data_IF_815296750658
#
_entry.id   IF_815296750658
#
_cell.length_a   1.000
_cell.length_b   1.000
_cell.length_c   1.000
_cell.angle_alpha   90.00
_cell.angle_beta   90.00
_cell.angle_gamma   90.00
#
_symmetry.space_group_name_H-M   'P 1'
#
loop_
_entity.id
_entity.type
_entity.pdbx_description
1 polymer ?
#
# COMPACT_ATOMS: atom_id res chain seq x y z
N UNK A 1 -25.75 11.26 -30.84
CA UNK A 1 -25.22 10.31 -32.15
C UNK A 1 -23.81 9.96 -30.82
N UNK A 2 -24.21 8.89 -30.10
CA UNK A 2 -22.99 8.29 -29.33
C UNK A 2 -21.63 8.29 -30.41
N UNK A 3 -20.78 9.08 -29.60
CA UNK A 3 -19.29 8.34 -29.98
C UNK A 3 -18.72 7.21 -28.91
N UNK A 4 -18.96 6.74 -29.89
CA UNK A 4 -18.00 5.15 -29.61
C UNK A 4 -16.34 5.59 -29.56
N UNK A 5 -16.12 5.82 -28.41
CA UNK A 5 -14.79 6.05 -27.76
C UNK A 5 -13.80 4.66 -27.96
N UNK A 6 -13.29 4.96 -28.88
CA UNK A 6 -12.53 3.05 -28.91
C UNK A 6 -11.53 3.00 -27.71
N UNK A 7 -11.30 2.15 -27.13
CA UNK A 7 -10.95 1.96 -25.96
C UNK A 7 -9.29 1.23 -26.30
N UNK A 8 -7.90 2.30 -26.32
CA UNK A 8 -7.13 1.50 -26.52
C UNK A 8 -6.17 1.27 -25.23
N UNK A 9 -5.80 0.31 -24.83
CA UNK A 9 -5.40 -0.36 -23.36
C UNK A 9 -4.31 0.08 -23.82
N UNK A 10 -3.16 0.57 -24.67
CA UNK A 10 -1.99 0.70 -25.02
C UNK A 10 -1.42 2.00 -24.83
N UNK A 11 -2.20 2.89 -24.35
CA UNK A 11 -2.40 4.16 -24.32
C UNK A 11 -2.83 4.91 -22.83
N UNK A 12 -2.79 3.83 -21.98
CA UNK A 12 -3.04 3.94 -20.48
C UNK A 12 -1.83 3.69 -19.94
N UNK A 13 -1.21 4.35 -18.66
CA UNK A 13 -0.41 3.81 -17.73
C UNK A 13 -0.30 2.45 -17.31
N UNK A 14 0.53 1.47 -17.26
CA UNK A 14 0.03 0.31 -15.97
C UNK A 14 1.13 1.16 -14.85
N UNK A 15 0.79 0.19 -13.87
CA UNK A 15 0.85 0.78 -12.76
C UNK A 15 1.84 -0.68 -11.80
N UNK A 16 2.97 -1.05 -11.02
CA UNK A 16 3.54 -2.15 -11.27
C UNK A 16 4.08 -1.93 -9.87
N UNK A 17 3.48 -2.42 -8.48
CA UNK A 17 3.70 -2.21 -7.42
C UNK A 17 4.83 -3.22 -7.52
N UNK A 18 6.27 -3.16 -7.55
CA UNK A 18 6.97 -3.83 -6.75
C UNK A 18 7.57 -4.35 -5.05
N UNK A 19 7.85 -5.46 -5.46
CA UNK A 19 7.99 -6.35 -3.54
C UNK A 19 9.09 -6.72 -3.33
N UNK A 20 10.46 -5.46 -3.26
CA UNK A 20 11.82 -5.81 -3.27
C UNK A 20 12.73 -7.20 -2.26
N UNK A 21 11.84 -7.07 -1.30
CA UNK A 21 11.70 -7.98 -0.21
C UNK A 21 10.84 -8.83 0.30
N UNK A 22 10.21 -9.36 -1.10
CA UNK A 22 9.11 -10.28 -1.07
C UNK A 22 8.04 -10.05 0.15
N UNK A 23 7.34 -11.03 1.08
CA UNK A 23 6.98 -11.42 1.94
C UNK A 23 8.11 -10.86 3.61
N UNK A 24 8.90 -10.93 3.22
CA UNK A 24 9.43 -11.09 4.61
C UNK A 24 9.57 -9.39 5.27
N UNK A 25 8.86 -10.06 6.62
CA UNK A 25 8.78 -8.75 7.44
C UNK A 25 9.35 -8.53 8.81
N UNK A 26 9.58 -7.69 9.05
CA UNK A 26 10.09 -7.78 11.27
C UNK A 26 9.12 -7.50 11.61
N UNK A 27 7.86 -8.05 11.32
CA UNK A 27 6.41 -7.65 12.07
C UNK A 27 5.68 -8.94 11.95
N UNK A 28 4.63 -9.23 12.33
CA UNK A 28 3.99 -10.14 12.71
C UNK A 28 2.51 -10.12 13.08
N UNK A 29 1.68 -8.80 12.16
CA UNK A 29 0.50 -8.65 12.13
C UNK A 29 -0.41 -9.81 11.99
N UNK A 30 -2.00 -10.01 13.35
CA UNK A 30 -2.24 -11.50 13.00
C UNK A 30 -3.13 -10.95 11.65
N UNK A 31 -3.39 -10.21 10.74
CA UNK A 31 -4.39 -10.23 10.03
C UNK A 31 -3.22 -10.22 8.69
N UNK A 32 -2.04 -9.85 8.53
CA UNK A 32 -1.15 -9.74 7.51
C UNK A 32 -1.28 -11.04 6.99
N UNK A 33 -2.56 -11.19 5.35
CA UNK A 33 -2.42 -12.05 4.16
C UNK A 33 -1.30 -12.42 3.58
N UNK A 34 -0.17 -11.89 3.35
CA UNK A 34 1.46 -11.46 3.03
C UNK A 34 2.31 -12.20 3.88
N UNK A 35 2.04 -12.16 5.06
CA UNK A 35 3.03 -12.91 5.64
C UNK A 35 3.42 -14.42 5.07
N UNK A 36 2.25 -15.61 5.20
CA UNK A 36 2.21 -16.77 5.00
C UNK A 36 2.55 -17.16 3.67
N UNK A 37 2.69 -16.23 2.47
CA UNK A 37 3.03 -16.53 1.45
C UNK A 37 4.87 -16.70 1.08
N UNK A 38 5.65 -16.32 2.47
CA UNK A 38 7.07 -16.69 2.40
C UNK A 38 7.06 -18.44 2.20
N UNK A 39 5.69 -19.19 2.76
CA UNK A 39 5.60 -20.56 2.45
C UNK A 39 5.75 -20.89 1.04
N UNK A 40 5.59 -20.38 0.35
CA UNK A 40 5.71 -20.55 -1.35
C UNK A 40 7.04 -20.72 -2.05
N UNK A 41 7.84 -20.01 -1.31
CA UNK A 41 9.10 -19.82 -1.48
C UNK A 41 10.72 -20.36 -0.68
N UNK A 42 9.91 -21.77 -0.66
CA UNK A 42 10.46 -22.81 0.55
C UNK A 42 12.03 -23.22 -0.17
N UNK A 43 12.30 -23.14 -1.45
CA UNK A 43 13.40 -23.55 -1.90
C UNK A 43 14.28 -22.47 -2.06
N UNK A 44 14.18 -21.26 -1.94
CA UNK A 44 15.08 -20.40 -1.98
C UNK A 44 15.45 -19.46 -0.64
N UNK A 45 16.76 -19.38 -0.64
CA UNK A 45 17.51 -18.81 0.73
C UNK A 45 17.28 -18.02 0.97
N UNK A 46 16.84 -16.34 0.12
CA UNK A 46 16.41 -15.26 0.22
C UNK A 46 15.57 -14.66 -0.69
N UNK A 47 14.69 -14.00 0.21
CA UNK A 47 13.61 -13.39 -0.95
C UNK A 47 13.79 -12.28 -1.11
N UNK A 48 14.73 -11.73 -1.93
CA UNK A 48 15.47 -10.25 -1.98
C UNK A 48 15.30 -10.03 -3.47
N UNK A 49 15.39 -9.47 -4.18
CA UNK A 49 15.23 -8.65 -5.53
C UNK A 49 16.48 -8.74 -5.69
N UNK A 50 17.43 -9.25 -6.74
CA UNK A 50 18.44 -9.26 -7.39
C UNK A 50 18.67 -7.54 -7.95
N UNK A 51 20.05 -7.86 -8.38
CA UNK A 51 20.20 -6.42 -9.31
C UNK A 51 20.36 -6.55 -10.54
N UNK A 52 19.81 -7.68 -11.25
CA UNK A 52 19.87 -8.31 -12.85
C UNK A 52 18.26 -7.97 -13.06
N UNK A 53 17.14 -8.36 -11.56
CA UNK A 53 15.86 -8.39 -11.49
C UNK A 53 15.83 -6.63 -11.82
N UNK A 54 16.21 -6.15 -10.52
CA UNK A 54 16.08 -4.89 -10.33
C UNK A 54 16.52 -3.56 -12.03
N UNK A 55 17.53 -4.12 -12.74
CA UNK A 55 17.89 -3.12 -13.53
C UNK A 55 16.45 -3.56 -14.69
N UNK A 56 16.46 -5.09 -15.29
CA UNK A 56 15.78 -5.20 -16.19
C UNK A 56 13.98 -4.74 -15.71
N UNK A 57 13.24 -5.01 -14.83
CA UNK A 57 12.29 -4.09 -14.37
C UNK A 57 12.31 -2.59 -14.78
N UNK A 58 13.42 -1.91 -13.94
CA UNK A 58 13.48 -0.60 -13.88
C UNK A 58 13.54 -0.19 -15.85
N UNK A 59 14.10 -0.12 -16.77
CA UNK A 59 14.59 -0.27 -17.93
C UNK A 59 12.65 -0.74 -18.59
N UNK A 60 12.79 -2.09 -18.20
CA UNK A 60 11.22 -2.70 -18.88
C UNK A 60 9.74 -1.96 -18.92
N UNK A 61 9.99 -1.46 -17.65
CA UNK A 61 8.94 -0.49 -17.15
C UNK A 61 8.93 1.19 -17.43
N UNK A 62 9.84 1.87 -17.26
CA UNK A 62 10.04 2.83 -18.31
C UNK A 62 9.44 2.58 -19.46
N UNK A 63 10.66 1.41 -20.23
CA UNK A 63 9.82 1.53 -21.79
C UNK A 63 8.56 0.95 -22.43
N UNK A 64 7.91 0.81 -21.30
CA UNK A 64 6.52 0.15 -21.97
C UNK A 64 5.53 1.35 -21.13
N UNK A 65 6.02 2.43 -20.22
CA UNK A 65 4.81 3.51 -20.25
C UNK A 65 4.48 4.27 -21.45
N UNK A 66 3.37 4.43 -21.56
CA UNK A 66 2.87 5.56 -23.15
C UNK A 66 2.78 7.08 -22.69
N UNK A 67 3.18 7.45 -20.96
CA UNK A 67 2.95 8.67 -20.36
C UNK A 67 4.46 9.34 -20.22
N UNK A 68 4.87 10.12 -20.09
CA UNK A 68 5.88 11.20 -19.42
C UNK A 68 6.25 11.48 -17.83
N UNK A 69 5.02 10.42 -17.26
CA UNK A 69 5.19 10.41 -16.07
C UNK A 69 5.30 8.78 -15.57
N UNK A 70 6.07 8.61 -14.53
CA UNK A 70 6.65 7.30 -14.55
C UNK A 70 6.25 6.95 -13.13
N UNK A 71 5.54 6.79 -12.02
CA UNK A 71 5.45 5.89 -10.71
C UNK A 71 6.21 4.72 -10.49
N UNK A 72 7.11 4.98 -9.56
CA UNK A 72 7.57 3.38 -8.77
C UNK A 72 7.44 3.33 -7.65
N UNK A 73 6.19 2.11 -7.21
CA UNK A 73 6.05 1.83 -5.98
C UNK A 73 6.61 0.75 -5.55
N UNK A 74 6.82 1.06 -4.54
CA UNK A 74 7.55 0.12 -3.60
C UNK A 74 7.26 -0.83 -2.36
N UNK A 75 6.51 -1.62 -2.40
CA UNK A 75 5.90 -2.48 -1.48
C UNK A 75 6.49 -3.82 -0.79
N UNK A 76 5.99 -4.54 0.05
CA UNK A 76 5.90 -6.11 0.14
C UNK A 76 5.70 -6.18 1.35
N UNK A 77 6.19 -7.42 2.17
CA UNK A 77 6.50 -7.40 3.53
C UNK A 77 6.49 -6.37 4.28
N UNK A 78 8.07 -6.03 4.38
CA UNK A 78 8.60 -4.37 4.79
C UNK A 78 9.66 -4.08 4.11
N UNK A 79 9.59 -3.24 3.34
CA UNK A 79 10.11 -2.46 2.24
C UNK A 79 11.88 -2.13 2.67
N UNK A 80 11.75 -1.63 3.73
CA UNK A 80 13.11 -1.33 4.28
C UNK A 80 14.16 -2.10 4.88
N UNK A 81 13.39 -3.53 5.10
CA UNK A 81 14.01 -4.62 5.22
C UNK A 81 15.56 -4.69 3.90
N UNK A 82 15.52 -3.89 2.75
CA UNK A 82 16.30 -3.91 2.02
C UNK A 82 16.96 -2.12 2.22
N UNK A 83 18.06 -2.61 1.96
CA UNK A 83 19.20 -1.23 2.29
C UNK A 83 19.06 -0.09 1.27
N UNK A 84 19.37 1.00 1.96
CA UNK A 84 19.53 2.39 1.34
C UNK A 84 20.05 2.36 -0.04
N UNK A 85 21.25 1.11 -0.04
CA UNK A 85 22.20 0.98 -1.31
C UNK A 85 21.38 0.23 -2.51
N UNK A 86 20.27 -0.29 -2.10
CA UNK A 86 19.78 -0.86 -2.76
C UNK A 86 18.70 0.06 -3.69
N UNK A 87 17.81 1.09 -2.85
CA UNK A 87 17.19 2.15 -3.80
C UNK A 87 17.99 3.14 -4.60
N UNK A 88 19.34 3.30 -3.98
CA UNK A 88 20.26 3.76 -4.83
C UNK A 88 20.58 3.38 -5.85
N UNK A 89 20.65 2.24 -5.80
CA UNK A 89 20.85 1.49 -7.67
C UNK A 89 19.46 1.60 -8.40
N UNK A 90 18.17 1.91 -7.40
CA UNK A 90 17.16 2.09 -8.58
C UNK A 90 17.13 3.08 -8.90
N UNK A 91 17.22 4.35 -8.24
CA UNK A 91 17.72 5.65 -8.78
C UNK A 91 18.44 5.72 -9.73
N UNK A 92 19.74 5.33 -9.67
CA UNK A 92 20.66 5.04 -10.87
C UNK A 92 20.32 4.64 -11.77
N UNK A 93 19.13 3.12 -12.17
CA UNK A 93 19.21 2.47 -13.29
C UNK A 93 17.78 3.64 -13.70
N UNK A 94 16.80 4.29 -12.84
CA UNK A 94 16.16 5.12 -13.23
C UNK A 94 16.48 6.24 -13.96
N UNK A 95 17.49 7.31 -13.62
CA UNK A 95 17.98 7.98 -14.60
C UNK A 95 18.91 7.32 -15.54
N UNK A 96 19.04 6.32 -15.81
CA UNK A 96 19.75 5.40 -16.95
C UNK A 96 18.99 5.51 -17.87
N UNK A 97 17.94 4.88 -17.65
CA UNK A 97 16.73 4.80 -18.50
C UNK A 97 15.72 4.96 -18.78
N UNK A 98 15.45 6.55 -17.79
CA UNK A 98 14.82 8.04 -17.85
C UNK A 98 14.58 8.26 -18.90
N UNK A 99 15.25 8.96 -19.74
CA UNK A 99 15.65 9.45 -20.92
C UNK A 99 14.51 10.91 -21.03
N UNK A 100 14.03 11.40 -20.13
CA UNK A 100 13.78 13.02 -19.80
C UNK A 100 12.20 12.68 -19.25
N UNK A 101 12.04 11.68 -18.89
CA UNK A 101 10.49 11.31 -18.42
C UNK A 101 10.59 11.67 -16.93
N UNK A 102 9.34 12.12 -16.18
CA UNK A 102 9.21 12.36 -14.74
C UNK A 102 8.92 10.87 -14.04
N UNK A 103 10.04 10.54 -13.44
CA UNK A 103 10.09 9.72 -12.63
C UNK A 103 10.02 9.92 -11.24
N UNK A 104 8.97 9.26 -10.34
CA UNK A 104 8.43 9.29 -9.05
C UNK A 104 8.66 8.15 -8.53
N UNK A 105 8.95 7.72 -6.86
CA UNK A 105 9.04 7.14 -6.03
C UNK A 105 7.93 7.42 -4.66
N UNK A 106 7.05 5.91 -5.06
CA UNK A 106 6.52 6.04 -3.75
C UNK A 106 6.57 4.46 -2.93
N UNK A 107 6.92 4.68 -1.34
CA UNK A 107 7.19 3.86 -0.71
C UNK A 107 6.33 3.12 0.60
N UNK A 108 5.99 2.45 0.30
CA UNK A 108 5.14 1.53 2.06
C UNK A 108 6.00 0.79 2.95
N UNK A 109 5.85 1.46 4.38
CA UNK A 109 6.49 0.78 4.93
C UNK A 109 5.40 0.95 6.55
N UNK A 110 6.49 -0.06 7.40
CA UNK A 110 5.18 0.05 8.28
C UNK A 110 5.84 1.19 9.19
N UNK A 111 7.14 1.66 9.33
CA UNK A 111 7.47 2.92 9.70
C UNK A 111 8.79 2.65 11.39
N UNK A 112 8.80 1.07 11.35
CA UNK A 112 9.74 0.99 12.20
C UNK A 112 10.88 1.15 12.40
N UNK A 113 11.52 0.70 11.27
CA UNK A 113 12.73 1.03 10.71
C UNK A 113 13.12 2.34 9.97
N UNK A 114 12.43 3.17 9.85
CA UNK A 114 12.81 4.43 10.01
C UNK A 114 13.49 5.09 10.84
N UNK A 115 14.69 5.99 10.18
CA UNK A 115 15.83 6.90 10.48
C UNK A 115 16.25 7.95 10.18
N UNK A 116 17.04 8.90 10.98
CA UNK A 116 17.15 10.13 10.27
C UNK A 116 18.40 9.85 8.95
N UNK A 117 18.90 9.03 8.42
CA UNK A 117 19.30 8.35 7.24
C UNK A 117 18.27 8.34 5.99
N UNK A 118 17.39 7.35 6.79
CA UNK A 118 16.39 7.11 5.60
C UNK A 118 15.43 8.53 5.57
N UNK A 119 14.91 9.34 6.61
CA UNK A 119 14.27 10.23 6.31
C UNK A 119 14.97 11.53 5.27
N UNK A 120 16.46 11.25 5.50
CA UNK A 120 17.43 12.12 4.76
C UNK A 120 17.28 11.85 3.82
N UNK A 121 17.34 10.86 2.79
CA UNK A 121 17.48 9.60 1.54
C UNK A 121 16.07 10.23 0.64
N UNK A 122 14.96 10.05 1.63
CA UNK A 122 13.97 10.01 1.13
C UNK A 122 13.65 11.44 0.78
N UNK A 123 13.60 12.76 1.34
CA UNK A 123 13.67 13.96 1.26
C UNK A 123 14.99 14.67 0.07
N UNK A 124 16.06 14.08 0.23
CA UNK A 124 16.87 14.48 -1.10
C UNK A 124 16.07 13.77 -2.68
N UNK A 125 15.16 12.71 -2.00
CA UNK A 125 15.14 12.24 -3.74
C UNK A 125 13.58 11.67 -4.27
N UNK A 126 12.77 12.84 -3.11
CA UNK A 126 11.22 13.11 -3.22
C UNK A 126 10.70 11.93 -3.35
N UNK A 127 10.68 11.11 -2.17
CA UNK A 127 9.86 10.22 -2.30
C UNK A 127 8.37 10.16 -1.09
N UNK A 128 7.52 9.51 -1.88
CA UNK A 128 6.49 10.03 -0.92
C UNK A 128 6.37 8.92 -0.50
N UNK A 129 5.90 8.61 1.51
CA UNK A 129 6.01 7.51 1.94
C UNK A 129 4.43 7.31 2.54
N UNK A 130 4.20 6.14 2.51
CA UNK A 130 2.84 5.33 2.76
C UNK A 130 3.44 5.14 4.06
N UNK A 131 2.64 4.69 5.18
CA UNK A 131 3.04 4.86 6.37
C UNK A 131 1.67 3.75 6.75
N UNK A 132 1.87 2.65 7.11
CA UNK A 132 0.99 1.62 7.63
C UNK A 132 0.37 1.60 8.69
N UNK A 133 -0.63 2.32 9.51
CA UNK A 133 -1.13 2.55 10.46
C UNK A 133 -2.83 2.48 11.21
N UNK A 134 -3.47 1.92 11.98
CA UNK A 134 -4.69 1.59 11.93
C UNK A 134 -5.37 2.33 12.84
N UNK A 135 -4.95 3.80 13.35
CA UNK A 135 -5.62 4.66 13.72
C UNK A 135 -4.76 4.94 15.33
N UNK A 136 -5.51 5.47 16.46
CA UNK A 136 -4.96 5.26 17.46
C UNK A 136 -4.57 3.94 18.44
N UNK A 137 -3.36 4.20 19.63
CA UNK A 137 -2.73 2.97 20.08
C UNK A 137 -3.74 1.63 20.33
N UNK A 138 -4.92 1.97 20.97
CA UNK A 138 -5.63 0.92 20.85
C UNK A 138 -6.48 0.12 19.46
N UNK A 139 -6.87 0.90 18.39
CA UNK A 139 -6.91 0.04 17.27
C UNK A 139 -5.66 -0.01 16.57
N UNK A 140 -4.54 0.77 16.26
CA UNK A 140 -3.34 -0.10 16.07
C UNK A 140 -2.77 -1.21 16.78
N UNK A 141 -2.76 -1.35 17.89
CA UNK A 141 -2.23 -3.06 18.57
C UNK A 141 -2.78 -3.47 18.76
N UNK A 142 -4.67 -3.41 17.93
CA UNK A 142 -5.36 -4.60 18.55
C UNK A 142 -4.41 -5.95 17.16
N UNK A 143 -4.08 -6.14 16.04
CA UNK A 143 -3.56 -6.47 15.39
C UNK A 143 -2.13 -6.24 14.35
N UNK A 144 -1.62 -5.19 14.87
CA UNK A 144 0.08 -5.11 14.10
C UNK A 144 0.61 -5.27 15.62
N UNK A 145 1.29 -6.26 15.52
CA UNK A 145 2.19 -6.65 16.74
C UNK A 145 3.49 -6.80 16.18
N UNK A 146 4.65 -6.69 16.89
CA UNK A 146 5.59 -7.23 16.25
C UNK A 146 5.86 -9.10 16.83
N UNK A 147 7.15 -9.62 16.58
CA UNK A 147 6.93 -10.77 16.31
C UNK A 147 6.91 -11.59 17.56
N UNK A 148 7.44 -10.86 18.82
CA UNK A 148 7.06 -11.09 19.96
C UNK A 148 5.78 -10.96 20.88
N UNK A 149 4.68 -10.27 20.07
CA UNK A 149 3.23 -10.44 20.24
C UNK A 149 3.23 -9.20 20.76
N UNK A 150 4.23 -7.95 21.11
CA UNK A 150 3.74 -7.00 21.72
C UNK A 150 3.06 -5.36 20.73
N UNK A 151 2.67 -4.64 20.85
CA UNK A 151 2.11 -3.56 19.94
C UNK A 151 3.45 -2.75 19.46
N UNK A 152 2.80 -2.04 18.64
CA UNK A 152 4.18 -1.20 17.63
C UNK A 152 3.84 -0.19 17.29
N UNK A 153 2.39 0.94 18.04
CA UNK A 153 2.13 1.84 17.89
C UNK A 153 3.29 2.63 18.01
N UNK A 154 3.24 2.68 19.29
CA UNK A 154 4.77 3.70 19.68
C UNK A 154 6.16 4.12 18.62
N UNK A 155 6.40 2.58 18.15
CA UNK A 155 7.95 2.69 17.23
C UNK A 155 7.23 3.01 15.91
N UNK A 156 5.99 3.12 15.61
CA UNK A 156 5.35 3.96 13.85
C UNK A 156 5.27 5.32 14.18
N UNK A 157 4.74 5.97 16.00
CA UNK A 157 4.84 7.17 15.89
C UNK A 157 6.20 7.78 15.86
N UNK A 158 6.76 7.13 16.36
CA UNK A 158 8.54 7.41 16.23
C UNK A 158 9.15 7.67 15.08
N UNK A 159 8.42 6.06 14.28
CA UNK A 159 8.82 6.74 12.68
C UNK A 159 8.15 7.87 11.82
N UNK A 160 6.97 8.57 12.31
CA UNK A 160 6.03 9.37 12.11
C UNK A 160 6.69 10.92 12.30
N UNK A 161 6.90 10.86 13.43
CA UNK A 161 7.99 11.81 14.04
C UNK A 161 9.37 12.47 13.30
N UNK A 162 10.33 11.33 12.79
CA UNK A 162 10.95 11.02 12.24
C UNK A 162 10.64 12.05 10.58
N UNK A 163 9.64 11.26 10.04
CA UNK A 163 9.26 12.08 8.52
C UNK A 163 8.98 13.14 8.64
N UNK A 164 8.02 14.11 9.97
CA UNK A 164 7.54 15.37 10.10
C UNK A 164 8.88 16.22 10.24
N UNK A 165 9.96 15.25 11.41
CA UNK A 165 11.16 16.38 11.12
C UNK A 165 11.89 16.73 10.20
N UNK A 166 12.43 15.99 9.12
CA UNK A 166 12.88 15.81 8.48
C UNK A 166 12.39 16.38 7.23
N UNK A 167 10.97 16.64 7.31
CA UNK A 167 9.92 17.31 6.40
C UNK A 167 9.66 16.27 5.06
N UNK A 168 9.69 15.06 5.38
CA UNK A 168 9.11 14.07 4.27
C UNK A 168 7.87 13.65 4.29
N UNK A 169 7.19 14.31 2.69
CA UNK A 169 5.83 14.16 2.26
C UNK A 169 5.56 12.72 2.86
N UNK A 170 4.36 12.40 3.51
CA UNK A 170 3.48 10.82 4.01
C UNK A 170 2.22 11.10 4.16
N UNK A 171 1.53 9.83 3.52
CA UNK A 171 0.50 9.24 3.48
C UNK A 171 0.27 8.42 4.54
N UNK A 172 -0.60 8.22 5.64
CA UNK A 172 -1.62 6.89 5.78
C UNK A 172 -2.10 5.98 4.95
N UNK A 173 -2.16 4.70 5.69
CA UNK A 173 -2.87 3.81 5.04
C UNK A 173 -3.22 2.60 6.19
N UNK A 174 -4.56 2.65 6.50
CA UNK A 174 -5.07 2.01 7.24
C UNK A 174 -6.20 0.80 7.02
N UNK A 175 -5.35 -0.32 7.85
CA UNK A 175 -6.36 -1.36 7.33
C UNK A 175 -7.84 -1.69 8.14
N UNK A 176 -8.97 -1.50 7.60
CA UNK A 176 -10.13 -1.62 8.48
C UNK A 176 -10.55 -2.72 8.64
N UNK A 177 -10.45 -3.22 10.18
CA UNK A 177 -11.06 -4.52 10.70
C UNK A 177 -12.03 -4.62 11.42
N UNK A 178 -12.61 -5.96 12.20
CA UNK A 178 -13.56 -5.90 12.76
C UNK A 178 -13.79 -5.13 14.30
N UNK A 179 -12.10 -4.85 14.75
CA UNK A 179 -12.26 -3.60 15.89
C UNK A 179 -12.48 -2.52 15.61
N UNK A 180 -11.42 -1.71 14.84
CA UNK A 180 -11.11 -0.25 14.46
C UNK A 180 -12.76 0.05 13.77
N UNK A 181 -13.12 -0.57 13.36
CA UNK A 181 -14.52 -0.30 12.10
C UNK A 181 -15.48 0.23 13.41
N UNK A 182 -15.53 -0.25 14.67
CA UNK A 182 -16.15 0.69 15.49
C UNK A 182 -15.56 2.00 16.23
N UNK A 183 -14.95 2.43 15.54
CA UNK A 183 -14.09 3.93 15.97
C UNK A 183 -13.93 5.08 14.79
N UNK A 184 -15.02 5.17 14.04
CA UNK A 184 -14.72 6.36 12.92
C UNK A 184 -13.75 7.30 13.15
N UNK A 185 -14.77 8.08 14.09
CA UNK A 185 -14.27 9.52 14.64
C UNK A 185 -13.07 9.33 15.38
N UNK A 186 -12.78 8.76 15.78
CA UNK A 186 -11.37 8.44 16.67
C UNK A 186 -10.04 8.30 15.81
N UNK A 187 -10.37 7.29 14.72
CA UNK A 187 -9.54 7.03 13.70
C UNK A 187 -9.38 7.76 13.00
N UNK A 188 -10.27 8.74 12.49
CA UNK A 188 -10.16 10.32 11.46
C UNK A 188 -9.66 10.75 12.14
N UNK A 189 -9.78 11.44 13.34
CA UNK A 189 -9.01 12.40 13.85
C UNK A 189 -8.20 12.16 14.15
N UNK A 190 -7.30 11.48 14.71
CA UNK A 190 -6.27 10.49 15.41
C UNK A 190 -5.37 11.32 13.66
N UNK A 191 -6.01 10.63 12.50
CA UNK A 191 -4.62 11.02 11.32
C UNK A 191 -4.46 12.35 11.22
N UNK A 192 -5.48 13.26 11.40
CA UNK A 192 -5.53 14.69 11.35
C UNK A 192 -4.59 15.07 12.74
N UNK A 193 -4.87 15.18 13.58
CA UNK A 193 -3.68 14.52 14.66
C UNK A 193 -1.60 14.75 14.38
N UNK A 194 -2.32 13.37 14.08
CA UNK A 194 -0.74 13.10 13.88
C UNK A 194 -0.18 13.87 12.06
N UNK A 195 -1.15 15.15 10.77
CA UNK A 195 -0.47 15.65 10.25
C UNK A 195 -0.68 14.72 8.89
N UNK A 196 -1.45 13.58 8.71
CA UNK A 196 -1.53 13.00 7.41
C UNK A 196 -2.68 13.88 6.83
N UNK A 197 -2.25 14.40 5.80
CA UNK A 197 -3.29 14.80 5.00
C UNK A 197 -4.12 14.39 3.99
N UNK A 198 -3.21 13.03 3.68
CA UNK A 198 -3.84 12.15 2.90
C UNK A 198 -3.91 10.86 3.24
N UNK A 199 -5.28 10.30 3.50
CA UNK A 199 -6.03 8.66 4.49
C UNK A 199 -6.08 8.37 3.21
N UNK A 200 -5.85 6.50 3.81
CA UNK A 200 -6.56 5.57 2.81
C UNK A 200 -7.13 4.18 4.03
N UNK A 201 -8.41 4.12 3.71
CA UNK A 201 -9.20 2.78 4.87
C UNK A 201 -8.80 1.88 3.73
N UNK A 202 -8.91 0.98 3.93
CA UNK A 202 -8.63 -0.48 3.04
C UNK A 202 -9.48 -1.54 3.79
N UNK A 203 -10.81 -2.07 3.84
CA UNK A 203 -11.36 -2.96 4.54
C UNK A 203 -10.53 -4.34 4.09
N UNK A 204 -10.62 -5.17 5.31
CA UNK A 204 -9.82 -6.64 5.38
C UNK A 204 -11.34 -7.43 5.26
N UNK A 205 -11.07 -8.57 4.57
CA UNK A 205 -12.17 -9.67 4.27
C UNK A 205 -11.04 -10.76 3.70
N UNK A 206 -10.97 -11.47 4.67
CA UNK A 206 -10.50 -13.03 4.51
C UNK A 206 -11.20 -13.87 4.66
N UNK A 207 -10.78 -15.36 4.30
CA UNK A 207 -11.61 -16.44 4.14
C UNK A 207 -10.02 -17.17 4.60
N UNK A 208 -10.74 -18.39 5.68
CA UNK A 208 -9.73 -19.16 6.02
C UNK A 208 -9.70 -20.87 5.67
N UNK A 209 -9.18 -21.50 5.73
CA UNK A 209 -8.97 -22.88 6.07
C UNK A 209 -8.15 -24.16 6.52
N UNK A 210 -8.16 -24.50 7.77
CA UNK A 210 -7.02 -25.73 8.00
C UNK A 210 -7.06 -26.40 7.00
N UNK A 211 -7.49 -26.91 5.47
CA UNK A 211 -7.12 -27.83 5.27
C UNK A 211 -6.34 -27.96 3.73
N UNK A 212 -5.52 -26.81 3.58
CA UNK A 212 -5.17 -26.72 2.60
C UNK A 212 -3.84 -27.70 2.24
N UNK A 213 -3.47 -28.01 1.27
CA UNK A 213 -2.49 -28.67 1.13
C UNK A 213 -1.21 -28.19 0.86
N UNK A 214 -1.05 -26.99 0.41
CA UNK A 214 0.28 -25.84 0.32
C UNK A 214 0.56 -25.21 1.58
N UNK A 215 0.01 -25.78 3.10
CA UNK A 215 -0.05 -25.53 3.98
C UNK A 215 -0.55 -23.98 4.51
N UNK A 216 -0.97 -22.85 3.35
CA UNK A 216 -1.54 -21.82 3.07
C UNK A 216 -2.80 -21.85 4.38
N UNK A 217 -3.13 -20.62 5.05
CA UNK A 217 -4.51 -20.82 5.78
C UNK A 217 -4.77 -19.76 5.27
N UNK A 218 -5.17 -19.33 4.34
CA UNK A 218 -6.19 -17.90 3.87
C UNK A 218 -6.95 -18.33 2.02
N UNK A 219 -7.25 -18.24 1.97
CA UNK A 219 -8.08 -19.06 0.61
C UNK A 219 -8.03 -18.07 -0.54
N UNK A 220 -7.87 -17.88 -1.81
CA UNK A 220 -7.86 -16.69 -2.53
C UNK A 220 -9.78 -16.84 -3.12
N UNK A 221 -9.67 -15.58 -3.51
CA UNK A 221 -11.55 -15.36 -3.75
C UNK A 221 -11.87 -16.32 -5.07
N UNK A 222 -11.33 -16.87 -5.83
CA UNK A 222 -11.44 -17.67 -7.10
C UNK A 222 -12.15 -19.26 -6.40
N UNK A 223 -11.16 -19.58 -5.45
CA UNK A 223 -11.10 -20.62 -4.47
C UNK A 223 -12.93 -20.75 -4.06
N UNK A 224 -13.62 -22.01 -4.77
CA UNK A 224 -15.04 -22.16 -4.47
C UNK A 224 -15.55 -23.50 -3.62
N UNK A 225 -14.64 -23.58 -2.46
CA UNK A 225 -14.87 -24.29 -1.35
C UNK A 225 -15.15 -23.43 0.09
N UNK A 226 -16.46 -24.28 1.14
CA UNK A 226 -16.91 -23.60 2.22
C UNK A 226 -15.67 -23.25 3.18
N UNK A 227 -15.73 -22.33 3.67
CA UNK A 227 -14.57 -21.59 4.13
C UNK A 227 -15.34 -20.28 5.58
N UNK A 228 -14.90 -20.61 6.56
CA UNK A 228 -15.29 -19.62 7.33
C UNK A 228 -14.28 -17.75 7.22
N UNK A 229 -14.83 -16.92 7.79
CA UNK A 229 -14.34 -16.05 8.09
C UNK A 229 -13.40 -16.05 8.82
N UNK A 230 -12.43 -15.37 8.38
CA UNK A 230 -11.34 -14.88 9.54
C UNK A 230 -12.24 -14.01 10.60
N UNK A 231 -11.71 -13.95 11.88
CA UNK A 231 -12.32 -13.48 12.92
C UNK A 231 -11.57 -11.71 12.92
N UNK A 232 -10.72 -11.24 11.89
CA UNK A 232 -10.44 -9.78 11.81
C UNK A 232 -11.26 -9.30 10.88
N UNK A 233 -11.77 -10.16 10.01
CA UNK A 233 -12.92 -9.41 8.77
C UNK A 233 -13.88 -8.72 9.55
N UNK A 234 -13.56 -7.35 8.55
CA UNK A 234 -14.69 -6.35 8.78
C UNK A 234 -15.84 -6.69 8.18
N UNK A 235 -16.96 -5.95 9.26
CA UNK A 235 -18.60 -6.22 8.98
C UNK A 235 -18.85 -4.79 7.77
N UNK A 236 -19.41 -5.80 6.54
CA UNK A 236 -19.70 -4.67 5.43
C UNK A 236 -20.83 -3.72 5.79
N UNK A 237 -21.72 -3.98 6.87
CA UNK A 237 -22.35 -2.67 7.43
C UNK A 237 -22.16 -1.18 8.36
N UNK A 238 -21.16 -2.30 9.10
CA UNK A 238 -20.06 -1.34 9.75
C UNK A 238 -18.92 -0.94 9.15
N UNK A 239 -18.94 -0.86 8.06
CA UNK A 239 -17.81 -0.60 7.23
C UNK A 239 -18.46 0.57 6.52
N UNK A 240 -20.05 0.29 5.58
CA UNK A 240 -20.37 1.44 5.52
C UNK A 240 -21.06 2.50 6.37
N UNK A 241 -20.92 2.47 7.54
CA UNK A 241 -21.40 3.30 8.58
C UNK A 241 -19.87 3.81 8.99
N UNK A 242 -19.15 3.21 8.88
CA UNK A 242 -17.44 3.85 9.41
C UNK A 242 -17.53 4.84 8.44
N UNK A 243 -17.64 4.65 6.84
CA UNK A 243 -17.22 5.78 6.19
C UNK A 243 -18.44 6.65 6.01
N UNK A 244 -19.61 6.53 6.25
CA UNK A 244 -20.55 7.45 6.48
C UNK A 244 -20.68 8.64 7.85
N UNK A 245 -20.24 8.01 8.89
CA UNK A 245 -19.58 8.78 10.00
C UNK A 245 -18.16 9.72 9.47
N UNK A 246 -17.46 9.10 9.04
CA UNK A 246 -16.44 10.26 8.51
C UNK A 246 -16.86 10.97 8.00
N UNK A 247 -17.11 10.86 6.22
CA UNK A 247 -17.64 11.73 5.35
C UNK A 247 -19.04 12.60 5.74
N UNK A 248 -19.53 12.32 7.01
CA UNK A 248 -20.61 13.58 7.86
C UNK A 248 -19.49 14.80 8.39
N UNK A 249 -18.40 14.03 9.12
CA UNK A 249 -17.87 15.27 9.96
C UNK A 249 -16.82 15.71 8.64
N UNK A 250 -16.26 15.05 7.24
CA UNK A 250 -15.33 15.77 6.70
C UNK A 250 -16.08 16.92 5.67
N UNK A 251 -17.43 16.39 5.37
CA UNK A 251 -17.74 17.24 3.69
C UNK A 251 -18.22 18.78 5.28
N UNK A 252 -18.64 18.74 6.46
CA UNK A 252 -18.99 20.12 7.02
C UNK A 252 -17.34 21.06 7.20
N UNK A 253 -16.03 20.34 7.55
CA UNK A 253 -14.74 21.00 7.97
C UNK A 253 -13.93 20.92 7.24
N UNK A 254 -13.70 19.70 6.67
CA UNK A 254 -12.23 19.54 6.08
C UNK A 254 -12.11 19.46 4.37
N UNK A 255 -12.84 19.66 3.71
CA UNK A 255 -13.01 19.35 2.09
C UNK A 255 -12.03 20.53 1.69
N UNK A 256 -11.16 19.86 0.72
CA UNK A 256 -9.91 20.28 0.52
C UNK A 256 -8.96 20.77 1.45
N UNK A 257 -8.93 20.40 2.38
CA UNK A 257 -7.73 20.30 3.76
C UNK A 257 -7.26 19.07 3.93
N UNK A 258 -8.21 18.30 3.59
CA UNK A 258 -7.98 17.19 3.92
C UNK A 258 -8.55 15.93 3.23
N UNK A 259 -8.01 15.00 2.44
CA UNK A 259 -8.06 13.83 1.55
C UNK A 259 -8.39 12.60 2.20
N UNK A 260 -9.20 12.21 2.08
CA UNK A 260 -10.01 10.58 2.17
C UNK A 260 -9.58 9.81 0.65
N UNK A 261 -8.97 8.59 0.51
CA UNK A 261 -9.18 8.71 -1.39
C UNK A 261 -10.04 7.87 -1.49
N UNK A 262 -11.29 7.85 -1.05
CA UNK A 262 -12.45 7.24 -1.50
C UNK A 262 -13.58 8.46 -1.65
N UNK A 263 -13.30 9.32 -0.91
CA UNK A 263 -14.36 10.39 -1.17
C UNK A 263 -13.82 11.26 -2.33
N UNK A 264 -12.50 11.53 -2.86
CA UNK A 264 -12.04 12.21 -3.64
C UNK A 264 -11.70 11.31 -5.02
N UNK A 265 -11.58 10.12 -4.89
CA UNK A 265 -12.19 9.01 -5.82
C UNK A 265 -13.49 9.08 -6.43
N UNK A 266 -14.71 9.10 -5.68
CA UNK A 266 -16.02 9.35 -6.10
C UNK A 266 -15.82 10.61 -6.45
N UNK A 267 -15.59 11.61 -6.02
CA UNK A 267 -16.00 12.59 -6.39
C UNK A 267 -15.62 13.26 -7.92
N UNK A 268 -13.97 12.52 -7.88
CA UNK A 268 -13.42 12.60 -9.48
C UNK A 268 -14.37 11.76 -10.44
N UNK A 269 -14.72 10.72 -9.95
CA UNK A 269 -15.71 10.09 -11.25
C UNK A 269 -16.78 10.59 -11.16
N UNK A 270 -17.83 11.59 -10.47
CA UNK A 270 -19.16 12.23 -10.14
C UNK A 270 -19.28 13.20 -11.45
N UNK A 271 -17.64 14.12 -11.31
CA UNK A 271 -16.83 14.91 -12.53
C UNK A 271 -16.69 14.72 -13.59
N UNK A 272 -16.38 13.38 -14.20
CA UNK A 272 -15.96 12.62 -15.56
C UNK A 272 -14.48 12.86 -15.35
N UNK A 273 -13.85 12.84 -13.72
CA UNK A 273 -11.79 13.10 -13.97
C UNK A 273 -12.08 11.20 -13.54
N UNK A 274 -10.65 11.31 -14.40
CA UNK A 274 -10.62 9.76 -13.80
C UNK A 274 -9.75 9.30 -12.37
N UNK A 275 -10.31 8.60 -11.83
CA UNK A 275 -10.60 7.93 -10.29
C UNK A 275 -8.88 7.52 -9.96
N UNK A 276 -8.89 7.96 -9.02
CA UNK A 276 -7.16 7.46 -8.65
C UNK A 276 -7.33 5.89 -8.15
N UNK A 277 -8.54 4.98 -8.03
CA UNK A 277 -8.29 3.75 -7.71
C UNK A 277 -9.57 3.10 -9.12
N UNK A 278 -8.84 1.69 -9.05
CA UNK A 278 -9.50 1.12 -10.26
C UNK A 278 -10.94 1.00 -10.04
N UNK A 279 -11.12 0.51 -8.63
CA UNK A 279 -12.20 -0.02 -8.54
C UNK A 279 -13.81 1.13 -9.19
N UNK A 280 -13.58 2.32 -9.30
CA UNK A 280 -14.13 3.14 -9.70
C UNK A 280 -14.13 3.44 -11.34
N UNK A 281 -13.03 2.91 -12.08
CA UNK A 281 -12.38 2.66 -13.19
C UNK A 281 -13.52 2.25 -14.51
N UNK A 282 -13.70 2.55 -15.55
CA UNK A 282 -14.49 1.72 -16.59
C UNK A 282 -13.84 0.28 -17.15
N UNK A 283 -12.56 0.48 -16.53
CA UNK A 283 -11.58 -0.50 -16.63
C UNK A 283 -10.86 -0.98 -15.86
N UNK A 284 -10.34 -2.24 -15.31
CA UNK A 284 -9.45 -2.96 -14.92
C UNK A 284 -7.75 -3.50 -15.84
N UNK A 285 -7.55 -4.00 -14.48
CA UNK A 285 -5.87 -4.66 -15.02
C UNK A 285 -4.89 -4.06 -15.75
N UNK A 286 -4.74 -2.51 -15.09
CA UNK A 286 -3.72 -1.53 -15.66
C UNK A 286 -2.51 -1.51 -14.30
N UNK A 287 -3.06 -2.25 -13.57
CA UNK A 287 -2.32 -2.44 -12.08
C UNK A 287 -1.98 -3.73 -11.83
N UNK A 288 -0.74 -4.44 -11.33
CA UNK A 288 -0.06 -5.24 -11.18
C UNK A 288 0.74 -5.25 -10.18
N UNK A 289 1.27 -6.89 -9.32
CA UNK A 289 2.19 -6.65 -8.22
C UNK A 289 3.33 -7.76 -8.87
N UNK A 290 4.49 -7.22 -8.63
CA UNK A 290 5.99 -8.02 -9.10
C UNK A 290 6.76 -8.13 -7.62
N UNK A 291 6.91 -9.64 -7.83
CA UNK A 291 7.33 -10.36 -6.73
C UNK A 291 9.52 -10.08 -7.04
N UNK A 292 9.77 -10.36 -5.42
CA UNK A 292 11.12 -9.88 -5.81
C UNK A 292 12.20 -10.91 -7.25
N UNK A 293 11.55 -12.17 -7.79
CA UNK A 293 11.82 -12.87 -8.48
C UNK A 293 11.66 -12.13 -10.10
N UNK A 294 10.44 -11.38 -9.86
CA UNK A 294 10.36 -10.74 -11.18
C UNK A 294 9.11 -11.46 -11.73
N UNK A 295 8.66 -11.96 -11.27
CA UNK A 295 7.31 -12.66 -11.55
C UNK A 295 6.07 -11.54 -11.69
N UNK A 296 5.22 -11.30 -11.78
CA UNK A 296 4.09 -10.63 -12.11
C UNK A 296 2.84 -10.92 -12.07
N UNK A 297 1.88 -10.64 -11.43
CA UNK A 297 0.50 -11.09 -10.64
C UNK A 297 -0.70 -9.95 -11.11
N UNK A 298 -1.85 -10.15 -11.74
CA UNK A 298 -2.55 -8.90 -11.93
C UNK A 298 -3.53 -8.88 -10.54
#
# INVERSE_FOLDING_TARGET
MSKTISFNPLTLPTYVMAKPAGSICNLNCSYCYYLEKEKLYQNRKKLEMSDEVLELYTKSYIEAQPVKEVLFTWHGGETLLRDISFYRKALLYQRKYGRGRLITNTLQTNGILLTDEWCRFFKDNNFLIGISIDGPEHCHDAYRKNKGGAGTFRQVMRGIELLQKHGVDFNTLSVINDYNVQFPLDVYRFFKEIGSQFMQFAPIVERVSDFRPDGLKLLPPEENVEADLASWTVNPVKFGQFYIEIFDEWVRNDVGAWYVQLFDSTLANAVGAQPGVCIFAETCGHAAAMEFNGDLYA
#
